data_IF_410466156194
#
_entry.id   IF_410466156194
#
_cell.length_a   1.000
_cell.length_b   1.000
_cell.length_c   1.000
_cell.angle_alpha   90.00
_cell.angle_beta   90.00
_cell.angle_gamma   90.00
#
_symmetry.space_group_name_H-M   'P 1'
#
loop_
_entity.id
_entity.type
_entity.pdbx_description
1 polymer ?
#
# COMPACT_ATOMS: atom_id res chain seq x y z
N UNK A 1 6.00 6.97 -0.70
CA UNK A 1 6.26 7.43 -1.82
C UNK A 1 5.88 8.45 -2.27
N UNK A 2 6.29 8.84 -3.33
CA UNK A 2 6.10 10.35 -4.14
C UNK A 2 4.88 9.89 -5.43
N UNK A 3 4.09 10.44 -5.40
CA UNK A 3 2.61 10.48 -6.19
C UNK A 3 3.41 10.35 -7.68
N UNK A 4 4.54 10.55 -8.15
CA UNK A 4 5.49 10.31 -9.79
C UNK A 4 5.29 9.27 -10.02
N UNK A 5 6.43 8.35 -8.79
CA UNK A 5 6.35 7.00 -9.00
C UNK A 5 5.68 6.23 -9.26
N UNK A 6 4.89 6.91 -8.25
CA UNK A 6 3.22 5.26 -8.49
C UNK A 6 2.37 5.43 -10.16
N UNK A 7 2.70 7.05 -10.52
CA UNK A 7 1.84 7.36 -12.06
C UNK A 7 2.78 6.03 -13.00
N UNK A 8 4.08 6.43 -13.13
CA UNK A 8 4.84 5.66 -13.85
C UNK A 8 4.86 3.72 -13.99
N UNK A 9 4.62 3.77 -12.69
CA UNK A 9 3.75 2.01 -12.87
C UNK A 9 3.06 1.34 -13.69
N UNK A 10 3.35 -0.29 -14.54
CA UNK A 10 2.51 -0.37 -14.91
C UNK A 10 1.11 -0.96 -14.11
N UNK A 11 0.02 -1.20 -14.84
CA UNK A 11 -1.45 -1.81 -14.14
C UNK A 11 -1.19 -2.89 -13.30
N UNK A 12 -0.35 -4.26 -14.02
CA UNK A 12 -0.02 -5.24 -13.35
C UNK A 12 1.20 -5.09 -12.01
N UNK A 13 1.80 -4.42 -11.54
CA UNK A 13 3.09 -3.83 -11.12
C UNK A 13 2.22 -2.84 -9.88
N UNK A 14 0.73 -2.04 -10.26
CA UNK A 14 0.65 -1.55 -9.08
C UNK A 14 -0.26 -3.30 -8.21
N UNK A 15 -0.97 -3.53 -9.18
CA UNK A 15 -1.39 -4.72 -8.44
C UNK A 15 -0.59 -5.75 -7.77
N UNK A 16 0.50 -6.11 -8.77
CA UNK A 16 1.46 -6.54 -7.35
C UNK A 16 2.17 -5.35 -6.17
N UNK A 17 2.32 -4.59 -6.21
CA UNK A 17 2.50 -3.64 -5.59
C UNK A 17 1.41 -3.98 -3.86
N UNK A 18 0.20 -3.56 -4.63
CA UNK A 18 -1.60 -3.62 -3.68
C UNK A 18 -1.21 -5.11 -3.15
N UNK A 19 -0.60 -6.23 -3.78
CA UNK A 19 -1.22 -6.95 -2.83
C UNK A 19 0.02 -7.71 -1.77
N UNK A 20 1.82 -7.23 -2.39
CA UNK A 20 2.52 -6.91 -1.17
C UNK A 20 2.04 -6.45 0.31
N UNK A 21 1.69 -4.82 -0.18
CA UNK A 21 1.82 -4.05 0.70
C UNK A 21 0.36 -4.88 1.69
N UNK A 22 -0.81 -5.73 1.35
CA UNK A 22 -1.91 -6.23 1.83
C UNK A 22 -1.26 -7.54 3.02
N UNK A 23 -0.41 -7.90 2.36
CA UNK A 23 0.09 -8.82 3.36
C UNK A 23 0.96 -7.85 4.90
N UNK A 24 1.61 -7.07 3.69
CA UNK A 24 2.64 -6.36 5.30
C UNK A 24 1.80 -5.84 6.36
N UNK A 25 0.44 -5.02 5.67
CA UNK A 25 -0.54 -4.31 6.15
C UNK A 25 -1.16 -5.98 7.93
N UNK A 26 -1.34 -7.03 6.68
CA UNK A 26 -1.55 -8.21 7.98
C UNK A 26 -0.18 -8.44 8.96
N UNK A 27 0.89 -8.42 7.96
CA UNK A 27 1.91 -8.81 9.72
C UNK A 27 1.68 -7.31 10.34
N UNK A 28 2.06 -6.34 10.22
CA UNK A 28 1.67 -5.32 11.36
C UNK A 28 0.13 -5.10 12.02
N UNK A 29 -0.45 -5.81 11.32
CA UNK A 29 -2.11 -6.17 12.37
C UNK A 29 -1.53 -7.24 13.82
N UNK A 30 -1.05 -8.49 12.98
CA UNK A 30 -0.25 -9.26 13.81
C UNK A 30 0.57 -8.77 14.88
N UNK A 31 1.52 -8.43 14.39
CA UNK A 31 2.35 -7.85 15.33
C UNK A 31 2.01 -6.58 16.62
N UNK A 32 0.79 -5.88 15.92
CA UNK A 32 -0.35 -4.99 16.55
C UNK A 32 -0.77 -6.45 17.88
N UNK A 33 -1.26 -6.56 17.58
CA UNK A 33 -2.48 -8.12 18.42
C UNK A 33 -1.47 -8.63 19.48
N UNK A 34 0.20 -8.92 19.37
CA UNK A 34 1.23 -9.83 19.37
C UNK A 34 1.62 -8.43 20.83
N UNK A 35 1.22 -7.36 21.16
CA UNK A 35 2.21 -6.13 21.85
C UNK A 35 3.55 -5.95 20.89
N UNK A 36 3.92 -6.62 19.88
CA UNK A 36 5.29 -6.51 19.60
C UNK A 36 5.69 -5.55 18.66
N UNK A 37 4.54 -4.64 18.60
CA UNK A 37 4.79 -3.04 17.42
C UNK A 37 5.92 -2.55 17.74
N UNK A 38 6.87 -2.36 17.08
CA UNK A 38 7.85 -1.60 16.90
C UNK A 38 7.45 0.14 16.43
N UNK A 39 6.93 0.18 15.45
CA UNK A 39 6.78 1.32 14.78
C UNK A 39 4.89 1.42 14.69
N UNK A 40 3.89 1.67 15.02
CA UNK A 40 2.68 2.43 14.79
C UNK A 40 2.04 2.70 13.43
N UNK A 41 2.76 3.54 13.18
CA UNK A 41 3.48 5.01 12.19
C UNK A 41 3.02 4.06 10.14
N UNK A 42 3.64 3.44 10.53
CA UNK A 42 3.98 2.49 9.42
C UNK A 42 2.64 1.86 8.96
N UNK A 43 1.87 1.45 9.93
CA UNK A 43 0.84 0.95 9.65
C UNK A 43 -0.23 2.00 8.66
N UNK A 44 -0.05 3.01 9.26
CA UNK A 44 -0.99 4.60 8.74
C UNK A 44 0.02 4.66 7.18
N UNK A 45 0.56 4.96 7.14
CA UNK A 45 1.73 5.55 6.11
C UNK A 45 1.26 4.33 4.90
N UNK A 46 1.37 2.77 4.92
CA UNK A 46 1.12 1.72 4.38
C UNK A 46 -0.51 1.61 4.10
N UNK A 47 -1.41 2.31 5.24
CA UNK A 47 -2.74 2.16 3.90
C UNK A 47 -2.90 3.45 3.27
N UNK A 48 -2.08 4.46 3.66
CA UNK A 48 -2.25 5.63 2.64
C UNK A 48 -1.74 5.18 1.50
N UNK A 49 -0.65 4.28 1.40
CA UNK A 49 0.30 3.79 0.12
C UNK A 49 -0.78 3.20 -0.58
N UNK A 50 -1.42 2.11 0.04
CA UNK A 50 -2.46 1.08 -0.72
C UNK A 50 -3.27 1.98 -1.75
N UNK A 51 -3.95 3.16 -0.87
CA UNK A 51 -5.09 4.03 -0.99
C UNK A 51 -4.87 4.67 -2.31
N UNK A 52 -3.80 5.36 -2.48
CA UNK A 52 -3.00 5.81 -3.72
C UNK A 52 -2.58 5.12 -4.70
N UNK A 53 -1.72 4.01 -4.67
CA UNK A 53 -2.08 3.06 -5.33
C UNK A 53 -3.52 2.71 -6.00
N UNK A 54 -4.14 2.31 -5.23
CA UNK A 54 -5.79 2.19 -5.73
C UNK A 54 -6.42 3.19 -6.64
N UNK A 55 -5.95 4.50 -6.50
CA UNK A 55 -6.66 5.56 -7.04
C UNK A 55 -5.84 5.69 -8.64
N UNK A 56 -4.71 5.41 -8.36
CA UNK A 56 -4.27 5.96 -9.55
C UNK A 56 -4.39 4.51 -10.49
N UNK A 57 -4.78 3.03 -10.01
CA UNK A 57 -5.49 2.63 -10.64
C UNK A 57 -6.60 2.72 -11.40
N UNK A 58 -7.49 3.11 -10.48
CA UNK A 58 -8.55 3.86 -11.01
C UNK A 58 -9.01 5.29 -11.84
N UNK A 59 -7.78 6.31 -11.81
CA UNK A 59 -6.88 6.69 -12.53
C UNK A 59 -7.16 6.28 -14.44
N UNK A 60 -5.86 5.06 -14.43
CA UNK A 60 -5.31 4.19 -15.33
C UNK A 60 -6.83 3.83 -16.26
N UNK A 61 -8.05 3.23 -15.68
CA UNK A 61 -9.23 2.70 -16.05
C UNK A 61 -9.89 3.66 -16.57
N UNK A 62 -10.29 4.61 -16.30
CA UNK A 62 -11.38 5.71 -16.09
C UNK A 62 -10.88 6.83 -17.84
N UNK A 63 -9.18 6.54 -17.60
CA UNK A 63 -8.97 7.64 -18.58
C UNK A 63 -8.59 6.68 -19.84
#
# INVERSE_FOLDING_TARGET
MKKQEIKKLSKDEILKNIDKLKKDLFNFRFQKINSQITNPAKIGETKKTIARLKTTLKEKLNA
#
